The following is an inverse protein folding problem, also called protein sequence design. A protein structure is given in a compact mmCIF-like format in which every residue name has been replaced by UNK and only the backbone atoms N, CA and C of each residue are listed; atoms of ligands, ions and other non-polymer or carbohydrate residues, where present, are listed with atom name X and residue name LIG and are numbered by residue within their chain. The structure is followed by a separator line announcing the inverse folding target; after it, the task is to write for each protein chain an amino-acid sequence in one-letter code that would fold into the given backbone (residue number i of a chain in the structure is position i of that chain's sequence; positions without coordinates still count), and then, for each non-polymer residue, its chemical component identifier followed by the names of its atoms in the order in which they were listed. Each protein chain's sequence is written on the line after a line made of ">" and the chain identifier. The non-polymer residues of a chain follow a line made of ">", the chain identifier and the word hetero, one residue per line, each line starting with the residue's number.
data_IF_336905771888
#
_entry.id   IF_336905771888
#
_cell.length_a   1.000
_cell.length_b   1.000
_cell.length_c   1.000
_cell.angle_alpha   90.00
_cell.angle_beta   90.00
_cell.angle_gamma   90.00
#
_symmetry.space_group_name_H-M   'P 1'
#
loop_
_entity.id
_entity.type
_entity.pdbx_description
1 polymer ?
#
# COMPACT_ATOMS: atom_id res chain seq x y z
N UNK A 1 6.54 -7.04 8.04
CA UNK A 1 6.37 -6.10 7.77
C UNK A 1 6.94 -5.50 9.01
N UNK A 2 7.16 -4.24 9.30
CA UNK A 2 7.80 -3.58 10.54
C UNK A 2 6.66 -2.17 10.75
N UNK A 3 6.30 -2.39 12.00
CA UNK A 3 5.63 -1.06 12.30
C UNK A 3 6.39 -0.48 13.04
N UNK A 4 6.61 1.21 12.70
CA UNK A 4 7.47 1.92 13.21
C UNK A 4 6.81 2.82 13.90
N UNK A 5 5.46 3.09 14.27
CA UNK A 5 4.66 4.61 14.95
C UNK A 5 3.60 3.84 15.42
N UNK A 6 3.29 3.49 16.34
CA UNK A 6 1.55 3.50 16.87
C UNK A 6 1.21 4.40 18.14
N UNK A 7 1.08 5.34 17.59
CA UNK A 7 0.65 6.04 18.49
C UNK A 7 -0.90 6.37 18.72
N UNK A 8 -1.68 6.07 19.49
CA UNK A 8 -3.45 6.52 19.19
C UNK A 8 -3.84 5.63 17.87
N UNK A 9 -5.10 6.43 17.13
CA UNK A 9 -5.35 5.95 15.96
C UNK A 9 -4.04 6.54 14.77
N UNK A 10 -3.05 6.76 15.05
CA UNK A 10 -1.93 6.53 13.61
C UNK A 10 -0.89 5.35 13.70
N UNK A 11 -0.85 4.59 12.94
CA UNK A 11 -0.09 3.58 12.76
C UNK A 11 0.89 3.37 11.39
N UNK A 12 2.26 3.31 11.22
CA UNK A 12 2.95 3.30 10.72
C UNK A 12 4.04 2.33 10.36
N UNK A 13 4.29 1.74 9.54
CA UNK A 13 5.69 0.75 9.21
C UNK A 13 5.97 0.49 7.46
N UNK A 14 6.89 -0.28 7.68
CA UNK A 14 7.75 -0.67 5.91
C UNK A 14 7.18 -2.41 6.06
N UNK A 15 6.80 -2.08 4.90
CA UNK A 15 6.30 -3.62 3.86
C UNK A 15 7.46 -3.83 2.89
N UNK A 16 7.69 -5.48 3.13
CA UNK A 16 9.02 -5.47 2.29
C UNK A 16 8.03 -7.07 1.61
N UNK A 17 7.65 -7.05 0.38
CA UNK A 17 7.72 -8.31 -0.54
C UNK A 17 8.76 -9.12 -1.32
N UNK A 18 9.47 -9.80 -1.60
CA UNK A 18 10.83 -10.50 -2.25
C UNK A 18 10.01 -11.98 -3.23
N UNK A 19 8.35 -11.93 -3.05
CA UNK A 19 7.68 -12.89 -4.12
C UNK A 19 6.44 -12.65 -3.79
N UNK A 20 5.13 -12.64 -4.36
CA UNK A 20 3.82 -12.87 -4.21
C UNK A 20 3.41 -13.48 -5.07
N UNK A 21 2.15 -14.17 -4.70
CA UNK A 21 1.92 -15.36 -5.85
C UNK A 21 0.10 -14.48 -6.28
N UNK A 22 0.80 -13.36 -7.27
CA UNK A 22 -0.30 -13.17 -7.93
C UNK A 22 -1.20 -11.80 -7.30
N UNK A 23 -2.32 -11.35 -7.42
CA UNK A 23 -3.03 -10.37 -6.99
C UNK A 23 -3.07 -10.96 -5.14
N UNK A 24 -3.28 -9.21 -4.57
CA UNK A 24 -3.82 -8.84 -3.44
C UNK A 24 -4.87 -8.44 -2.89
N UNK A 25 -6.17 -8.32 -2.64
CA UNK A 25 -6.99 -7.59 -2.04
C UNK A 25 -6.66 -7.27 -1.02
N UNK A 26 -7.17 -5.90 -0.91
CA UNK A 26 -6.80 -5.11 0.45
C UNK A 26 -7.99 -4.42 0.64
N UNK A 27 -8.51 -4.13 2.20
CA UNK A 27 -9.86 -2.88 2.49
C UNK A 27 -8.82 -2.34 3.92
N UNK A 28 -8.31 -1.04 3.44
CA UNK A 28 -7.92 -0.42 4.53
C UNK A 28 -8.85 0.25 5.89
N UNK A 29 -8.56 0.00 6.97
CA UNK A 29 -9.17 0.39 8.10
C UNK A 29 -9.43 1.52 8.22
N UNK A 30 -8.40 2.53 8.45
CA UNK A 30 -8.26 4.08 8.37
C UNK A 30 -7.50 4.43 6.87
N UNK A 31 -7.46 5.78 6.88
CA UNK A 31 -6.73 5.66 5.66
C UNK A 31 -5.14 5.76 5.32
N UNK A 32 -4.91 5.25 4.12
CA UNK A 32 -3.46 4.31 4.06
C UNK A 32 -2.99 5.59 3.06
N UNK A 33 -1.87 5.91 3.69
CA UNK A 33 -0.70 6.91 3.02
C UNK A 33 0.32 5.91 2.28
N UNK A 34 0.79 5.58 1.38
CA UNK A 34 2.23 4.90 0.73
C UNK A 34 3.13 5.79 -0.18
N UNK A 35 4.31 5.73 0.51
CA UNK A 35 4.92 6.02 -0.06
C UNK A 35 5.94 4.30 -0.76
N UNK A 36 6.35 4.83 -2.14
CA UNK A 36 6.74 3.14 -2.80
C UNK A 36 8.66 3.49 -2.64
N UNK A 37 9.35 2.92 -2.04
CA UNK A 37 10.62 2.82 -2.33
C UNK A 37 11.58 1.81 -2.96
N UNK A 38 10.69 0.82 -3.48
CA UNK A 38 11.23 -0.07 -4.07
C UNK A 38 10.44 -1.31 -5.44
N UNK A 39 10.18 -1.49 -6.42
CA UNK A 39 9.54 -2.03 -7.29
C UNK A 39 8.47 -1.61 -7.74
N UNK A 40 7.49 -1.83 -7.91
CA UNK A 40 6.06 -1.10 -8.29
C UNK A 40 4.67 -2.27 -8.36
N UNK A 41 3.75 -0.94 -8.26
CA UNK A 41 2.66 -1.44 -7.56
C UNK A 41 1.42 -0.89 -8.66
N UNK A 42 0.42 -1.95 -9.18
CA UNK A 42 -0.63 -1.20 -9.61
C UNK A 42 -1.58 -1.48 -8.97
N UNK A 43 -2.81 -0.49 -8.29
CA UNK A 43 -3.57 -1.15 -7.34
C UNK A 43 -5.16 -0.25 -7.89
N UNK A 44 -5.99 -1.28 -8.13
CA UNK A 44 -7.15 -1.13 -8.58
C UNK A 44 -8.14 -0.65 -7.29
N UNK A 45 -8.67 0.13 -7.33
CA UNK A 45 -9.68 0.81 -6.68
C UNK A 45 -11.43 0.49 -6.95
N UNK A 46 -11.72 -0.28 -6.31
CA UNK A 46 -13.40 -0.62 -7.03
C UNK A 46 -14.06 0.92 -6.99
N UNK A 47 -14.81 0.90 -8.16
CA UNK A 47 -15.68 2.25 -8.68
C UNK A 47 -14.83 3.54 -8.19
N UNK A 48 -12.98 3.30 -8.73
CA UNK A 48 -12.55 4.14 -8.57
C UNK A 48 -10.99 4.06 -9.59
N UNK A 49 -10.35 5.03 -9.28
CA UNK A 49 -9.15 4.84 -10.61
C UNK A 49 -8.14 3.51 -10.29
N UNK A 50 -7.26 3.26 -11.16
CA UNK A 50 -6.27 2.66 -11.16
C UNK A 50 -4.86 3.35 -11.03
N UNK A 51 -4.41 2.93 -9.97
CA UNK A 51 -3.30 3.60 -9.66
C UNK A 51 -2.16 2.96 -10.13
N UNK A 52 -0.83 3.41 -10.94
CA UNK A 52 0.53 2.69 -11.08
C UNK A 52 1.48 3.82 -10.31
N UNK A 53 2.35 2.79 -9.54
CA UNK A 53 3.15 3.82 -8.79
C UNK A 53 4.55 2.83 -8.85
N UNK A 54 5.67 3.48 -8.97
CA UNK A 54 7.02 3.16 -9.16
C UNK A 54 7.89 4.06 -8.05
N UNK A 55 9.02 3.49 -7.80
CA UNK A 55 10.07 3.94 -6.55
C UNK A 55 9.48 5.44 -6.30
N UNK A 56 9.38 6.60 -5.18
CA UNK A 56 9.50 7.70 -4.84
C UNK A 56 7.90 8.14 -5.47
N UNK A 57 6.68 7.57 -5.96
CA UNK A 57 5.61 7.87 -6.13
C UNK A 57 4.64 7.77 -4.58
N UNK A 58 3.38 8.67 -4.31
CA UNK A 58 2.84 8.56 -3.00
C UNK A 58 1.56 8.00 -3.36
N UNK A 59 0.69 7.49 -2.57
CA UNK A 59 -0.67 7.37 -3.21
C UNK A 59 -1.52 7.50 -1.84
N UNK A 60 -2.77 7.45 -1.81
CA UNK A 60 -3.69 7.83 -0.61
C UNK A 60 -4.76 7.05 -0.70
N UNK A 61 -4.74 5.91 -0.34
CA UNK A 61 -6.44 5.23 -0.11
C UNK A 61 -6.89 5.66 1.10
N UNK A 62 -8.51 6.27 0.34
CA UNK A 62 -9.53 6.05 1.83
C UNK A 62 -10.30 4.59 2.45
N UNK A 63 -10.17 5.32 3.76
CA UNK A 63 -10.57 3.80 4.54
C UNK A 63 -11.86 3.33 3.72
N UNK A 64 -11.88 1.71 4.15
CA UNK A 64 -13.13 1.30 3.17
C UNK A 64 -13.04 1.00 2.36
N UNK A 65 -11.84 1.59 1.11
CA UNK A 65 -11.86 1.45 0.02
C UNK A 65 -11.76 -0.11 -0.82
N UNK A 66 -11.88 -0.68 -1.66
CA UNK A 66 -11.90 -2.14 -1.66
C UNK A 66 -10.71 -2.06 -3.20
N UNK A 67 -9.62 -2.55 -2.42
CA UNK A 67 -8.42 -2.56 -3.63
C UNK A 67 -7.65 -3.86 -4.03
N UNK A 68 -7.34 -3.99 -4.97
CA UNK A 68 -7.12 -5.12 -5.46
C UNK A 68 -5.19 -4.90 -6.22
N UNK A 69 -3.97 -5.07 -5.56
CA UNK A 69 -2.61 -4.77 -5.94
C UNK A 69 -2.40 -6.26 -6.69
N UNK A 70 -1.71 -5.61 -7.68
CA UNK A 70 -0.45 -5.93 -8.25
C UNK A 70 0.81 -5.76 -8.32
N UNK A 71 1.52 -6.63 -7.68
CA UNK A 71 2.60 -6.29 -7.24
C UNK A 71 3.76 -6.55 -8.16
N UNK A 72 4.59 -6.16 -8.61
CA UNK A 72 5.71 -6.67 -9.17
C UNK A 72 7.15 -6.17 -8.23
N UNK A 73 7.27 -7.65 -7.29
CA UNK A 73 8.82 -7.58 -6.51
C UNK A 73 10.10 -7.98 -7.10
N UNK A 74 11.26 -7.45 -6.17
CA UNK A 74 10.87 -6.96 -4.85
C UNK A 74 10.23 -5.68 -5.15
N UNK A 75 9.35 -5.76 -3.86
CA UNK A 75 8.74 -4.66 -3.52
C UNK A 75 8.75 -4.02 -2.32
N UNK A 76 8.55 -2.54 -1.79
CA UNK A 76 8.87 -2.42 -0.86
C UNK A 76 8.14 -0.68 -0.18
N UNK A 77 7.78 -0.81 0.77
CA UNK A 77 6.40 0.48 0.45
C UNK A 77 6.64 0.74 2.49
N UNK A 78 6.72 2.43 2.38
CA UNK A 78 6.42 2.86 3.92
C UNK A 78 5.08 3.23 3.73
N UNK A 79 4.09 2.82 4.94
CA UNK A 79 2.65 2.91 4.73
C UNK A 79 2.84 3.90 5.99
N UNK A 80 1.55 4.68 6.54
CA UNK A 80 0.59 5.34 7.32
C UNK A 80 -0.60 5.33 7.25
N UNK A 81 -1.59 4.94 8.24
CA UNK A 81 -2.92 4.28 8.23
C UNK A 81 -3.12 5.58 9.18
N UNK A 82 -3.69 6.81 8.98
CA UNK A 82 -4.46 7.67 9.72
C UNK A 82 -5.86 7.59 9.82
#
# INVERSE_FOLDING_TARGET
>A
MHELVHDGPVWAGLTRFTSVDGPTTWVPEQRETILVLEGSARIEIESGPTLELGPGDVASLPAGAQTTWHITTPFKEFWVLA
#
